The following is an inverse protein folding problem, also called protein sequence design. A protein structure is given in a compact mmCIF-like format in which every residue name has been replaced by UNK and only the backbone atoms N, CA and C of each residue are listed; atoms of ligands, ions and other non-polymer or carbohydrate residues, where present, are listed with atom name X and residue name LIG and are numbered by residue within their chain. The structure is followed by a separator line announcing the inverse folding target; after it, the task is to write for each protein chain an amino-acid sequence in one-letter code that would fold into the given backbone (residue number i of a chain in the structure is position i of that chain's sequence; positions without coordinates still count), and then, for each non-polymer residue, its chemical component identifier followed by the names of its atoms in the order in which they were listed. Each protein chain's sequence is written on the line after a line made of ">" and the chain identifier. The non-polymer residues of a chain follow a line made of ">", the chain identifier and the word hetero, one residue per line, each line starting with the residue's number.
data_IF_011269412109
#
_entry.id   IF_011269412109
#
_cell.length_a   1.000
_cell.length_b   1.000
_cell.length_c   1.000
_cell.angle_alpha   90.00
_cell.angle_beta   90.00
_cell.angle_gamma   90.00
#
_symmetry.space_group_name_H-M   'P 1'
#
loop_
_entity.id
_entity.type
_entity.pdbx_description
1 polymer ?
#
# COMPACT_ATOMS: atom_id res chain seq x y z
N UNK A 1 40.51 8.96 -5.95
CA UNK A 1 39.80 9.55 -6.06
C UNK A 1 39.91 10.38 -7.43
N UNK A 2 38.75 10.14 -8.00
CA UNK A 2 38.32 10.81 -9.36
C UNK A 2 37.57 12.23 -9.02
N UNK A 3 38.67 12.99 -10.06
CA UNK A 3 37.74 14.49 -9.73
C UNK A 3 36.96 14.63 -11.04
N UNK A 4 35.97 14.92 -11.03
CA UNK A 4 34.92 15.42 -12.16
C UNK A 4 34.51 16.70 -12.20
N UNK A 5 35.77 17.68 -13.39
CA UNK A 5 35.10 19.17 -13.61
C UNK A 5 34.25 19.27 -13.88
N UNK A 6 33.36 19.54 -12.88
CA UNK A 6 31.87 20.27 -13.64
C UNK A 6 31.67 21.45 -12.91
N UNK A 7 31.72 22.98 -12.86
CA UNK A 7 31.26 24.21 -12.54
C UNK A 7 29.41 23.92 -12.33
N UNK A 8 28.62 24.25 -11.48
CA UNK A 8 27.76 24.45 -11.04
C UNK A 8 27.22 25.34 -11.21
N UNK A 9 28.30 26.57 -11.55
CA UNK A 9 27.56 27.87 -12.69
C UNK A 9 27.69 27.88 -14.13
N UNK A 10 28.85 26.89 -14.36
CA UNK A 10 28.41 27.11 -15.81
C UNK A 10 27.30 26.08 -16.77
N UNK A 11 27.00 24.88 -15.94
CA UNK A 11 26.57 23.90 -16.33
C UNK A 11 26.25 23.21 -15.64
N UNK A 12 24.85 24.06 -15.26
CA UNK A 12 23.54 23.28 -13.92
C UNK A 12 23.19 22.14 -14.22
N UNK A 13 22.83 21.98 -15.28
CA UNK A 13 21.95 20.94 -16.04
C UNK A 13 23.18 19.56 -15.73
N UNK A 14 24.56 19.39 -16.62
CA UNK A 14 25.22 18.64 -16.41
C UNK A 14 25.65 18.21 -15.06
N UNK A 15 25.89 19.24 -14.02
CA UNK A 15 26.08 19.32 -12.48
C UNK A 15 25.06 18.31 -12.09
N UNK A 16 24.05 18.78 -12.23
CA UNK A 16 22.74 18.12 -11.62
C UNK A 16 22.57 16.74 -12.32
N UNK A 17 22.94 16.33 -13.13
CA UNK A 17 22.84 15.03 -14.11
C UNK A 17 23.96 14.03 -13.27
N UNK A 18 25.13 14.57 -13.31
CA UNK A 18 26.14 13.74 -12.30
C UNK A 18 26.17 13.82 -11.07
N UNK A 19 24.77 14.55 -10.57
CA UNK A 19 24.62 13.98 -8.92
C UNK A 19 23.71 12.77 -9.20
N UNK A 20 22.62 12.29 -10.11
CA UNK A 20 21.79 11.32 -9.68
C UNK A 20 22.24 9.91 -9.69
N UNK A 21 21.60 9.07 -8.96
CA UNK A 21 21.89 8.23 -8.67
C UNK A 21 23.48 8.03 -7.38
N UNK A 22 23.96 8.82 -7.09
CA UNK A 22 25.20 9.30 -6.33
C UNK A 22 24.52 9.70 -5.05
N UNK A 23 25.24 9.31 -3.89
CA UNK A 23 24.78 9.83 -2.81
C UNK A 23 26.04 10.45 -2.39
N UNK A 24 25.37 12.29 -2.48
CA UNK A 24 25.85 13.40 -1.69
C UNK A 24 26.11 13.89 -0.98
N UNK A 25 26.70 15.08 -0.06
CA UNK A 25 26.86 15.45 1.02
C UNK A 25 25.14 15.89 1.43
N UNK A 26 24.43 16.18 0.62
CA UNK A 26 22.98 16.58 0.95
C UNK A 26 22.38 15.40 0.83
N UNK A 27 22.46 13.62 0.45
CA UNK A 27 21.80 13.17 0.63
C UNK A 27 22.20 12.18 1.65
N UNK A 28 23.17 12.29 2.12
CA UNK A 28 23.93 11.47 2.96
C UNK A 28 23.54 10.92 4.08
N UNK A 29 22.73 12.28 4.86
CA UNK A 29 22.30 12.05 6.22
C UNK A 29 20.70 11.09 5.95
N UNK A 30 20.13 11.32 5.04
CA UNK A 30 18.88 10.68 4.95
C UNK A 30 18.50 9.30 4.49
N UNK A 31 19.70 8.82 3.35
CA UNK A 31 20.03 7.55 2.98
C UNK A 31 21.25 6.75 3.79
N UNK A 32 21.85 7.58 5.29
CA UNK A 32 22.06 6.55 6.07
C UNK A 32 20.94 5.87 6.40
N UNK A 33 20.37 4.56 6.73
CA UNK A 33 19.60 4.00 7.04
C UNK A 33 19.96 3.43 8.43
N UNK A 34 19.03 3.47 9.42
CA UNK A 34 19.40 2.93 10.75
C UNK A 34 18.41 1.96 11.17
N UNK A 35 18.66 0.82 12.14
CA UNK A 35 17.51 0.10 12.70
C UNK A 35 16.74 0.78 12.67
N UNK A 36 15.41 0.71 13.13
CA UNK A 36 14.22 0.66 14.20
C UNK A 36 15.06 0.50 15.70
N UNK A 37 14.27 1.82 16.48
CA UNK A 37 14.69 1.30 17.93
C UNK A 37 14.47 -0.23 18.29
N UNK A 38 15.57 -0.86 18.94
CA UNK A 38 15.77 -2.14 19.90
C UNK A 38 14.71 -2.48 20.70
N UNK A 39 13.63 -3.12 20.42
CA UNK A 39 13.20 -4.14 21.35
C UNK A 39 13.92 -5.42 22.16
N UNK A 40 14.32 -5.21 23.53
CA UNK A 40 14.77 -6.00 24.18
C UNK A 40 13.75 -7.40 24.18
N UNK A 41 14.23 -8.23 23.26
CA UNK A 41 13.99 -9.44 23.18
C UNK A 41 13.89 -10.04 24.64
N UNK A 42 15.26 -10.03 24.96
CA UNK A 42 15.47 -10.96 26.77
C UNK A 42 14.46 -11.01 27.34
N UNK A 43 14.20 -9.19 27.62
CA UNK A 43 13.09 -8.89 28.30
C UNK A 43 11.79 -9.39 28.02
N UNK A 44 11.27 -10.13 26.85
CA UNK A 44 10.18 -10.70 26.37
C UNK A 44 10.00 -11.97 26.96
N UNK A 45 11.22 -12.64 26.65
CA UNK A 45 11.54 -13.87 26.96
C UNK A 45 11.13 -13.97 28.86
N UNK A 46 12.12 -13.24 29.64
CA UNK A 46 11.75 -13.40 31.09
C UNK A 46 10.65 -13.24 31.44
N UNK A 47 9.74 -12.44 30.51
CA UNK A 47 8.37 -12.31 30.97
C UNK A 47 7.27 -13.58 30.47
N UNK A 48 7.45 -13.88 29.45
CA UNK A 48 7.10 -15.31 28.92
C UNK A 48 7.45 -16.06 29.71
N UNK A 49 8.66 -16.74 29.92
CA UNK A 49 9.28 -17.86 30.90
C UNK A 49 8.51 -17.70 32.71
N UNK A 50 8.25 -16.68 32.68
CA UNK A 50 7.27 -16.18 34.41
C UNK A 50 6.30 -16.51 34.20
N UNK A 51 5.31 -16.51 33.11
CA UNK A 51 4.31 -16.61 32.84
C UNK A 51 4.20 -18.54 32.40
N UNK A 52 5.08 -18.89 32.04
CA UNK A 52 5.06 -20.69 31.95
C UNK A 52 5.36 -21.34 33.14
N UNK A 53 5.56 -20.36 33.97
CA UNK A 53 6.24 -21.02 35.59
C UNK A 53 5.12 -21.12 36.27
N UNK A 54 4.07 -20.09 36.02
CA UNK A 54 2.80 -19.33 36.76
C UNK A 54 1.89 -20.24 36.16
N UNK A 55 1.73 -20.48 35.03
CA UNK A 55 0.64 -21.39 34.33
C UNK A 55 0.96 -23.26 34.95
N UNK A 56 2.30 -23.63 35.75
CA UNK A 56 2.40 -24.77 36.41
C UNK A 56 2.20 -24.87 37.39
N UNK A 57 2.26 -23.34 38.00
CA UNK A 57 2.08 -23.54 39.93
C UNK A 57 0.67 -23.25 39.96
N UNK A 58 -0.51 -22.47 39.52
CA UNK A 58 -1.23 -22.08 39.03
C UNK A 58 -2.49 -23.24 40.00
N UNK A 59 -3.12 -22.97 41.08
CA UNK A 59 -4.24 -23.98 41.36
C UNK A 59 -5.49 -23.65 41.06
N UNK A 60 -6.04 -23.59 39.67
CA UNK A 60 -6.63 -24.00 39.13
C UNK A 60 -6.72 -23.95 37.80
N UNK A 61 -7.53 -24.29 36.78
CA UNK A 61 -6.95 -24.98 35.45
C UNK A 61 -7.54 -23.95 35.14
N UNK A 62 -8.40 -22.59 35.15
CA UNK A 62 -8.94 -21.44 34.78
C UNK A 62 -7.45 -20.76 34.75
N UNK A 63 -6.84 -19.82 35.97
CA UNK A 63 -5.57 -19.61 36.16
C UNK A 63 -4.59 -19.98 35.71
N UNK A 64 -3.91 -21.22 35.05
CA UNK A 64 -3.22 -22.30 34.84
C UNK A 64 -3.55 -22.25 32.95
N UNK A 65 -4.81 -21.88 32.44
CA UNK A 65 -4.88 -21.38 30.78
C UNK A 65 -4.74 -19.96 31.21
N UNK A 66 -4.96 -18.75 31.95
CA UNK A 66 -5.05 -17.35 31.48
C UNK A 66 -3.28 -17.58 31.48
N UNK A 67 -2.53 -18.16 32.46
CA UNK A 67 -1.14 -17.87 32.04
C UNK A 67 -0.73 -18.54 31.11
N UNK A 68 -1.02 -19.35 30.51
CA UNK A 68 -0.37 -20.08 29.42
C UNK A 68 -0.80 -19.19 28.32
N UNK A 69 -2.14 -18.19 27.96
CA UNK A 69 -2.44 -17.79 26.95
C UNK A 69 -1.20 -16.31 26.92
N UNK A 70 -0.89 -15.90 28.21
CA UNK A 70 -0.09 -14.59 28.23
C UNK A 70 0.96 -14.92 27.49
N UNK A 71 1.68 -16.58 27.83
CA UNK A 71 2.93 -16.93 27.62
C UNK A 71 3.18 -16.66 25.97
N UNK A 72 1.60 -17.76 25.67
CA UNK A 72 1.29 -17.70 23.92
C UNK A 72 1.56 -16.18 22.98
N UNK A 73 1.01 -15.35 23.98
CA UNK A 73 0.70 -13.42 23.52
C UNK A 73 2.23 -13.39 23.58
N UNK A 74 3.11 -13.38 24.55
CA UNK A 74 5.01 -13.18 24.46
C UNK A 74 5.24 -13.70 23.43
N UNK A 75 5.02 -15.27 23.24
CA UNK A 75 5.87 -15.76 21.84
C UNK A 75 5.39 -14.86 20.60
N UNK A 76 4.85 -14.23 20.45
CA UNK A 76 4.06 -14.04 19.77
C UNK A 76 4.96 -12.32 19.20
N UNK A 77 4.79 -11.85 20.42
CA UNK A 77 5.56 -10.27 20.83
C UNK A 77 6.78 -10.47 20.47
N UNK A 78 7.95 -11.94 20.61
CA UNK A 78 9.53 -12.08 20.91
C UNK A 78 9.19 -11.70 19.39
N UNK A 79 8.62 -12.91 18.67
CA UNK A 79 8.97 -13.18 17.17
C UNK A 79 8.65 -11.44 16.16
N UNK A 80 7.36 -10.84 16.90
CA UNK A 80 7.26 -9.51 15.77
C UNK A 80 8.57 -8.75 16.36
N UNK A 81 9.16 -8.47 17.50
CA UNK A 81 10.27 -7.60 17.87
C UNK A 81 11.57 -7.95 17.34
N UNK A 82 11.48 -9.06 17.31
CA UNK A 82 13.17 -9.84 16.57
C UNK A 82 12.90 -9.07 15.07
N UNK A 83 11.52 -9.70 14.53
CA UNK A 83 11.44 -9.00 12.84
C UNK A 83 11.92 -7.96 12.70
N UNK A 84 11.28 -6.88 13.62
CA UNK A 84 11.41 -5.46 14.15
C UNK A 84 13.04 -5.01 14.20
N UNK A 85 13.28 -5.81 15.27
CA UNK A 85 14.57 -5.44 15.48
C UNK A 85 15.91 -5.40 14.35
N UNK A 86 15.49 -6.72 13.49
CA UNK A 86 16.51 -6.73 11.91
C UNK A 86 15.96 -5.27 10.93
N UNK A 87 14.76 -4.88 11.02
CA UNK A 87 14.67 -4.13 9.90
C UNK A 87 15.13 -2.86 10.07
N UNK A 88 15.35 -2.18 8.95
CA UNK A 88 16.03 -0.35 8.61
C UNK A 88 14.59 0.34 8.47
N UNK A 89 14.83 1.37 8.96
CA UNK A 89 14.14 2.69 8.69
C UNK A 89 14.09 3.45 7.23
N UNK A 90 13.08 2.65 6.41
CA UNK A 90 13.22 3.38 4.92
C UNK A 90 12.35 4.29 5.08
N UNK A 91 12.57 5.60 4.60
CA UNK A 91 11.92 6.74 3.99
C UNK A 91 11.53 7.38 2.94
N UNK A 92 10.83 8.27 2.48
CA UNK A 92 10.57 8.28 1.78
C UNK A 92 12.18 8.91 0.63
N UNK A 93 12.69 9.22 1.08
CA UNK A 93 14.41 9.77 0.14
C UNK A 93 14.82 8.60 0.19
N UNK A 94 14.71 7.38 0.14
CA UNK A 94 15.30 6.48 0.05
C UNK A 94 14.45 6.14 -1.36
N UNK A 95 13.53 5.66 -1.95
CA UNK A 95 12.51 5.66 -3.40
C UNK A 95 12.64 7.05 -4.03
N UNK A 96 12.80 8.84 -3.51
CA UNK A 96 13.38 9.26 -4.48
C UNK A 96 14.77 8.89 -4.68
N UNK A 97 15.63 8.63 -4.22
CA UNK A 97 17.13 8.25 -4.67
C UNK A 97 17.21 6.91 -5.68
N UNK A 98 16.27 5.83 -5.54
CA UNK A 98 15.78 5.00 -6.18
C UNK A 98 15.35 5.35 -7.48
N UNK A 99 14.32 6.29 -7.80
CA UNK A 99 13.67 7.24 -8.93
C UNK A 99 14.64 7.70 -9.74
N UNK A 100 15.94 8.65 -9.36
CA UNK A 100 16.53 8.65 -9.90
C UNK A 100 17.48 7.86 -10.71
N UNK A 101 17.73 6.72 -10.14
CA UNK A 101 18.15 5.47 -11.67
C UNK A 101 16.97 4.95 -12.02
N UNK A 102 15.89 4.71 -11.74
CA UNK A 102 14.71 3.66 -12.14
C UNK A 102 13.63 4.49 -12.85
N UNK A 103 14.00 6.24 -13.04
CA UNK A 103 12.82 6.55 -13.86
C UNK A 103 13.81 8.16 -14.26
N UNK A 104 12.82 8.85 -15.80
CA UNK A 104 13.02 9.71 -16.21
C UNK A 104 13.26 10.61 -15.34
N UNK A 105 13.80 11.95 -14.98
CA UNK A 105 13.46 13.06 -13.76
C UNK A 105 12.20 13.62 -14.29
N UNK A 106 11.39 14.14 -13.24
CA UNK A 106 10.19 14.72 -13.25
C UNK A 106 9.81 15.90 -14.25
N UNK A 107 9.09 15.98 -14.58
CA UNK A 107 8.53 17.37 -15.10
C UNK A 107 8.22 17.72 -14.34
N UNK A 108 7.81 19.03 -14.66
CA UNK A 108 7.23 20.60 -13.59
C UNK A 108 5.51 20.49 -14.12
N UNK A 109 4.96 18.95 -14.25
CA UNK A 109 3.81 19.15 -14.42
C UNK A 109 3.15 19.05 -13.15
N UNK A 110 2.02 19.91 -13.02
CA UNK A 110 0.79 19.48 -11.61
C UNK A 110 0.48 17.81 -11.48
N UNK A 111 0.83 17.33 -10.65
CA UNK A 111 0.06 15.87 -10.39
C UNK A 111 -1.11 15.55 -10.83
N UNK A 112 -1.95 16.31 -10.54
CA UNK A 112 -3.57 16.25 -10.80
C UNK A 112 -3.80 16.32 -12.22
N UNK A 113 -3.10 17.19 -12.92
CA UNK A 113 -3.21 17.14 -14.75
C UNK A 113 -2.41 16.05 -14.82
N UNK A 114 -1.46 15.31 -14.73
CA UNK A 114 -0.84 14.60 -15.13
C UNK A 114 -1.81 13.39 -14.69
N UNK A 115 -2.44 13.01 -13.94
CA UNK A 115 -3.27 12.23 -13.54
C UNK A 115 -4.59 12.05 -14.60
N UNK A 116 -5.25 13.00 -14.99
CA UNK A 116 -6.44 12.93 -15.74
C UNK A 116 -5.50 13.07 -17.54
N UNK A 117 -4.58 13.37 -17.46
CA UNK A 117 -3.85 13.51 -19.22
C UNK A 117 -3.69 11.94 -19.44
N UNK A 118 -3.23 11.19 -18.08
CA UNK A 118 -2.52 9.50 -18.46
C UNK A 118 -3.40 8.29 -17.90
N UNK A 119 -4.83 9.22 -17.48
CA UNK A 119 -5.65 8.16 -16.88
C UNK A 119 -6.03 7.06 -18.34
N UNK A 120 -6.61 7.76 -19.65
CA UNK A 120 -7.19 6.85 -20.54
C UNK A 120 -6.24 5.58 -21.08
N UNK A 121 -4.60 6.05 -21.11
CA UNK A 121 -3.34 5.16 -21.29
C UNK A 121 -3.52 4.00 -20.31
N UNK A 122 -3.73 4.27 -19.08
CA UNK A 122 -3.67 3.64 -18.02
C UNK A 122 -4.66 2.66 -17.74
N UNK A 123 -6.21 2.83 -18.25
CA UNK A 123 -6.99 2.04 -18.35
C UNK A 123 -6.90 1.31 -19.92
N UNK A 124 -6.43 1.53 -20.72
CA UNK A 124 -6.19 0.79 -22.42
C UNK A 124 -5.02 -0.44 -21.93
N UNK A 125 -3.81 0.23 -21.21
CA UNK A 125 -3.10 -1.33 -20.59
C UNK A 125 -3.36 -1.86 -19.96
N UNK A 126 -4.27 -1.46 -18.71
CA UNK A 126 -5.37 -2.34 -17.67
C UNK A 126 -6.22 -3.20 -18.41
N UNK A 127 -6.64 -2.76 -19.71
CA UNK A 127 -7.60 -3.96 -19.92
C UNK A 127 -6.58 -4.91 -20.67
N UNK A 128 -5.59 -4.19 -21.38
CA UNK A 128 -4.69 -5.36 -22.64
C UNK A 128 -4.59 -6.22 -21.50
N UNK A 129 -3.98 -5.97 -20.40
CA UNK A 129 -2.67 -7.09 -19.29
C UNK A 129 -3.89 -8.07 -19.10
N UNK A 130 -5.40 -7.34 -18.80
CA UNK A 130 -6.58 -8.22 -17.87
C UNK A 130 -7.03 -9.16 -19.02
N UNK A 131 -6.58 -8.92 -20.23
CA UNK A 131 -7.65 -9.45 -21.36
C UNK A 131 -8.99 -9.05 -21.83
N UNK A 132 -9.42 -8.03 -21.36
CA UNK A 132 -10.88 -7.00 -21.58
C UNK A 132 -10.41 -6.36 -22.94
N UNK A 133 -11.40 -6.21 -23.69
CA UNK A 133 -11.74 -5.67 -24.28
C UNK A 133 -12.32 -4.19 -24.12
N UNK A 134 -12.19 -3.31 -25.08
CA UNK A 134 -12.54 -1.87 -24.49
C UNK A 134 -13.91 -1.60 -24.55
N UNK A 135 -14.70 -2.70 -25.71
CA UNK A 135 -16.35 -2.33 -25.95
C UNK A 135 -16.97 -3.10 -24.46
N UNK A 136 -16.29 -3.96 -23.35
CA UNK A 136 -16.86 -4.51 -22.39
C UNK A 136 -16.92 -3.58 -21.01
N UNK A 137 -15.91 -2.34 -21.56
CA UNK A 137 -15.57 -1.59 -19.94
C UNK A 137 -16.39 -0.18 -20.55
N UNK A 138 -16.69 0.46 -19.30
CA UNK A 138 -17.54 1.93 -19.68
C UNK A 138 -16.10 3.02 -18.70
N UNK A 139 -15.80 4.07 -19.47
CA UNK A 139 -14.89 4.20 -19.15
C UNK A 139 -15.29 6.19 -18.51
N UNK A 140 -16.49 6.59 -19.06
CA UNK A 140 -16.94 7.79 -18.54
C UNK A 140 -18.12 7.42 -17.21
N UNK A 141 -17.63 7.27 -16.19
CA UNK A 141 -17.98 6.42 -15.16
C UNK A 141 -19.69 7.21 -14.78
N UNK A 142 -19.39 8.40 -14.25
CA UNK A 142 -20.50 8.95 -13.68
C UNK A 142 -19.89 9.05 -12.46
N UNK A 143 -21.45 9.23 -11.37
CA UNK A 143 -21.35 8.61 -9.67
C UNK A 143 -22.26 7.38 -9.76
N UNK A 144 -21.49 6.16 -8.71
CA UNK A 144 -22.64 5.30 -8.04
C UNK A 144 -22.97 5.77 -7.02
N UNK A 145 -24.26 5.59 -6.54
CA UNK A 145 -24.94 5.89 -5.22
C UNK A 145 -25.06 4.13 -5.07
N UNK A 146 -25.19 4.12 -3.49
CA UNK A 146 -25.59 3.15 -2.58
C UNK A 146 -26.88 3.00 -2.22
N UNK A 147 -28.20 1.80 -2.71
CA UNK A 147 -28.73 1.58 -2.65
C UNK A 147 -29.75 1.61 -1.33
N UNK A 148 -28.35 1.45 -0.03
CA UNK A 148 -28.87 2.02 1.23
C UNK A 148 -28.96 3.28 1.45
N UNK A 149 -28.03 4.38 1.53
CA UNK A 149 -28.26 5.69 1.16
C UNK A 149 -27.32 6.51 0.27
N UNK A 150 -27.99 7.19 -0.59
CA UNK A 150 -27.37 7.83 -1.49
C UNK A 150 -26.09 8.78 -1.71
N UNK A 151 -26.06 9.01 -0.02
CA UNK A 151 -24.89 9.88 0.21
C UNK A 151 -23.81 8.79 0.47
N UNK A 152 -23.64 7.96 0.43
CA UNK A 152 -22.60 6.44 0.17
C UNK A 152 -22.45 6.50 -1.28
N UNK A 153 -21.53 7.30 -1.93
CA UNK A 153 -21.43 7.23 -3.46
C UNK A 153 -19.89 7.25 -3.44
N UNK A 154 -19.58 7.40 -5.29
CA UNK A 154 -18.03 6.68 -5.44
C UNK A 154 -17.88 6.94 -7.06
N UNK A 155 -16.84 7.52 -7.44
CA UNK A 155 -16.44 7.42 -8.77
C UNK A 155 -15.92 6.66 -9.62
N UNK A 156 -15.57 5.37 -10.07
CA UNK A 156 -14.79 4.52 -10.76
C UNK A 156 -14.31 5.10 -12.34
N UNK A 157 -12.68 4.89 -11.98
CA UNK A 157 -12.28 5.41 -13.43
C UNK A 157 -12.68 4.72 -14.89
N UNK A 158 -13.11 3.06 -14.15
CA UNK A 158 -13.62 2.32 -15.44
C UNK A 158 -14.43 1.29 -14.94
N UNK A 159 -15.29 0.31 -15.40
CA UNK A 159 -15.94 -0.87 -14.46
C UNK A 159 -16.94 -1.57 -15.96
N UNK A 160 -17.14 -3.09 -15.66
CA UNK A 160 -18.03 -3.69 -16.85
C UNK A 160 -19.11 -2.86 -17.19
N UNK A 161 -19.06 -3.13 -18.43
CA UNK A 161 -20.36 -2.52 -19.20
C UNK A 161 -21.26 -3.61 -18.96
N UNK A 162 -22.14 -3.77 -18.07
CA UNK A 162 -23.38 -4.96 -17.13
C UNK A 162 -23.88 -4.01 -16.44
N UNK A 163 -25.46 -4.20 -16.58
CA UNK A 163 -26.08 -3.90 -15.20
C UNK A 163 -25.52 -3.74 -13.40
N UNK A 164 -25.08 -5.17 -13.52
CA UNK A 164 -24.46 -5.66 -12.48
C UNK A 164 -22.76 -5.86 -12.66
N UNK A 165 -21.85 -4.73 -12.33
CA UNK A 165 -20.25 -4.86 -12.54
C UNK A 165 -19.75 -5.65 -11.66
N UNK A 166 -19.30 -6.45 -11.95
CA UNK A 166 -18.54 -7.49 -10.80
C UNK A 166 -16.82 -7.11 -10.61
N UNK A 167 -16.60 -6.12 -11.91
CA UNK A 167 -14.81 -5.11 -11.66
C UNK A 167 -15.21 -4.19 -11.85
N UNK A 168 -14.25 -2.73 -11.04
CA UNK A 168 -13.96 -2.14 -11.72
C UNK A 168 -12.48 -1.80 -11.54
N UNK A 169 -12.01 -0.45 -11.99
CA UNK A 169 -10.78 -0.07 -12.40
C UNK A 169 -10.61 1.04 -11.83
N UNK A 170 -9.81 1.86 -11.00
CA UNK A 170 -9.62 2.50 -10.35
C UNK A 170 -7.72 3.44 -10.45
N UNK A 171 -7.39 4.13 -10.88
CA UNK A 171 -5.88 4.67 -11.85
C UNK A 171 -5.68 5.48 -11.10
N UNK A 172 -4.36 5.35 -11.05
CA UNK A 172 -3.53 6.24 -10.06
C UNK A 172 -2.29 6.62 -10.68
N UNK A 173 -1.71 7.55 -10.95
CA UNK A 173 -0.25 8.13 -11.68
C UNK A 173 0.30 9.05 -10.71
N UNK A 174 0.83 8.48 -10.07
CA UNK A 174 1.74 9.34 -8.94
C UNK A 174 3.33 9.81 -9.20
N UNK A 175 3.60 10.47 -8.69
CA UNK A 175 5.32 10.54 -8.46
C UNK A 175 6.07 9.44 -8.72
N UNK A 176 7.14 9.51 -9.29
CA UNK A 176 7.89 8.00 -9.59
C UNK A 176 8.45 7.84 -8.35
N UNK A 177 8.97 8.25 -7.17
CA UNK A 177 9.44 7.92 -5.25
C UNK A 177 8.12 6.61 -5.31
N UNK A 178 6.71 7.93 -4.93
CA UNK A 178 5.79 7.23 -4.58
C UNK A 178 5.21 5.93 -5.28
N UNK A 179 5.44 6.02 -6.94
CA UNK A 179 5.00 4.95 -7.56
C UNK A 179 5.97 3.82 -7.60
N UNK A 180 7.06 3.98 -7.38
CA UNK A 180 8.35 2.92 -6.95
C UNK A 180 8.01 2.51 -5.63
N UNK A 181 7.17 2.89 -4.48
CA UNK A 181 7.13 2.71 -3.36
C UNK A 181 6.47 1.69 -3.22
N UNK A 182 4.98 2.14 -3.93
CA UNK A 182 4.16 1.01 -3.71
C UNK A 182 3.79 -0.07 -4.67
N UNK A 183 4.79 -0.07 -5.73
CA UNK A 183 4.71 -1.14 -6.94
C UNK A 183 5.83 -2.13 -6.52
N UNK A 184 6.92 -1.52 -6.10
CA UNK A 184 8.14 -2.83 -5.86
C UNK A 184 7.93 -3.87 -4.98
N UNK A 185 7.17 -3.42 -3.75
CA UNK A 185 6.64 -4.44 -2.73
C UNK A 185 6.00 -5.64 -3.52
N UNK A 186 5.00 -4.73 -3.94
CA UNK A 186 3.51 -6.31 -5.07
C UNK A 186 4.47 -6.79 -6.20
N UNK A 187 5.31 -6.66 -6.62
CA UNK A 187 5.81 -6.65 -7.86
C UNK A 187 6.54 -8.02 -7.38
N UNK A 188 7.86 -7.82 -5.86
CA UNK A 188 8.07 -9.15 -5.49
C UNK A 188 7.19 -9.68 -4.81
N UNK A 189 6.18 -9.21 -4.14
CA UNK A 189 5.08 -10.32 -3.52
C UNK A 189 4.50 -11.50 -4.49
N UNK A 190 3.95 -10.38 -5.63
CA UNK A 190 3.09 -11.48 -6.84
C UNK A 190 4.17 -12.23 -7.69
N UNK A 191 5.48 -11.97 -7.74
CA UNK A 191 6.28 -13.28 -7.98
C UNK A 191 6.45 -14.27 -7.22
N UNK A 192 6.97 -14.09 -5.73
CA UNK A 192 6.54 -14.75 -4.73
C UNK A 192 5.63 -15.84 -4.38
N UNK A 193 4.51 -15.64 -4.80
CA UNK A 193 3.83 -16.41 -4.87
C UNK A 193 3.25 -17.28 -6.19
N UNK A 194 3.86 -17.05 -7.01
CA UNK A 194 3.28 -17.22 -8.39
C UNK A 194 4.94 -18.42 -8.22
N UNK A 195 6.17 -18.06 -8.07
CA UNK A 195 6.95 -18.86 -8.21
C UNK A 195 7.25 -19.87 -6.61
N UNK A 196 6.58 -19.78 -5.94
CA UNK A 196 6.70 -19.87 -4.21
C UNK A 196 8.53 -19.64 -3.77
N UNK A 197 8.49 -19.16 -4.49
CA UNK A 197 10.45 -18.94 -4.14
C UNK A 197 10.52 -17.30 -4.50
N UNK A 198 11.21 -16.87 -3.63
CA UNK A 198 12.49 -15.43 -3.93
C UNK A 198 13.66 -16.04 -3.58
N UNK A 199 14.74 -15.60 -4.76
CA UNK A 199 16.25 -15.51 -4.52
C UNK A 199 16.70 -15.25 -2.95
N UNK A 200 17.55 -15.98 -2.13
CA UNK A 200 17.41 -16.23 -0.79
C UNK A 200 18.10 -14.23 -0.49
N UNK A 201 19.26 -13.68 -1.35
CA UNK A 201 19.77 -12.49 -1.53
C UNK A 201 18.60 -11.21 -1.80
N UNK A 202 17.50 -11.57 -2.46
CA UNK A 202 16.23 -10.53 -2.36
C UNK A 202 15.47 -10.97 -1.39
N UNK A 203 15.37 -12.29 -0.92
CA UNK A 203 14.20 -12.23 0.37
C UNK A 203 15.09 -11.52 1.65
N UNK A 204 16.09 -11.96 1.86
CA UNK A 204 16.83 -11.03 2.98
C UNK A 204 16.71 -9.56 2.87
N UNK A 205 17.19 -9.04 1.76
CA UNK A 205 17.06 -7.47 1.44
C UNK A 205 15.18 -7.12 1.76
N UNK A 206 14.58 -7.81 1.20
CA UNK A 206 12.89 -7.40 0.84
C UNK A 206 12.83 -7.28 2.56
N UNK A 207 12.86 -8.38 3.44
CA UNK A 207 12.11 -8.37 4.74
C UNK A 207 13.09 -7.56 5.32
N UNK A 208 14.37 -6.52 5.30
CA UNK A 208 14.74 -5.82 6.19
C UNK A 208 14.02 -4.36 5.34
N UNK A 209 14.21 -4.28 4.09
CA UNK A 209 13.81 -2.86 3.74
C UNK A 209 12.26 -2.54 3.20
N UNK A 210 11.52 -3.64 2.76
CA UNK A 210 10.18 -3.85 2.12
C UNK A 210 9.58 -4.06 3.64
N UNK A 211 7.65 -3.92 3.44
CA UNK A 211 6.94 -4.34 4.10
C UNK A 211 6.80 -5.15 4.27
N UNK A 212 6.29 -5.74 5.61
CA UNK A 212 6.66 -7.58 6.03
C UNK A 212 5.37 -8.14 5.07
N UNK A 213 4.59 -7.65 4.81
CA UNK A 213 3.39 -7.91 3.56
C UNK A 213 3.99 -8.63 2.09
N UNK A 214 5.12 -8.07 1.76
CA UNK A 214 5.86 -8.38 0.32
C UNK A 214 6.39 -9.68 0.95
N UNK A 215 6.77 -10.39 1.87
CA UNK A 215 6.99 -11.87 1.97
C UNK A 215 6.15 -12.44 2.89
N UNK A 216 4.82 -11.74 2.86
CA UNK A 216 3.64 -12.96 3.69
C UNK A 216 2.86 -13.58 2.62
N UNK A 217 2.49 -15.01 2.71
CA UNK A 217 2.00 -15.55 1.38
C UNK A 217 0.60 -15.69 2.10
N UNK A 218 -0.28 -14.61 3.10
CA UNK A 218 -1.31 -14.71 3.11
C UNK A 218 -1.96 -13.35 3.14
N UNK A 219 -0.62 -12.31 2.71
CA UNK A 219 -1.43 -10.84 2.22
C UNK A 219 -1.79 -10.56 0.78
N UNK A 220 -2.86 -9.83 1.33
CA UNK A 220 -3.86 -9.46 -0.17
C UNK A 220 -3.44 -8.20 -1.05
N UNK A 221 -3.97 -8.00 -2.34
CA UNK A 221 -3.82 -6.86 -2.39
C UNK A 221 -4.07 -5.87 -2.24
N UNK A 222 -4.84 -5.79 -1.07
CA UNK A 222 -5.65 -4.54 0.04
C UNK A 222 -3.99 -3.84 0.19
N UNK A 223 -3.21 -5.07 1.07
CA UNK A 223 -2.43 -4.87 2.15
C UNK A 223 -0.69 -3.96 1.08
N UNK A 224 -1.18 -4.08 0.20
CA UNK A 224 -0.42 -3.40 -0.90
C UNK A 224 -0.45 -1.90 -1.58
N UNK A 225 -1.88 -1.60 -0.86
CA UNK A 225 -2.77 -0.26 -1.04
C UNK A 225 -2.18 0.70 -0.39
N UNK A 226 -1.72 1.78 -1.06
CA UNK A 226 -1.38 2.89 -0.10
C UNK A 226 -1.93 3.50 1.15
N UNK A 227 -1.90 3.62 1.75
CA UNK A 227 -2.73 3.98 2.99
C UNK A 227 -3.89 5.66 2.69
N UNK A 228 -3.41 6.28 1.84
CA UNK A 228 -4.22 7.32 1.27
C UNK A 228 -5.25 6.44 0.52
N UNK A 229 -5.38 5.56 -0.03
CA UNK A 229 -6.03 5.36 -1.03
C UNK A 229 -7.19 3.90 -0.54
N UNK A 230 -6.80 3.38 0.64
CA UNK A 230 -7.67 2.41 1.19
C UNK A 230 -8.86 2.83 1.81
N UNK A 231 -9.58 4.22 2.05
CA UNK A 231 -10.09 4.61 2.26
C UNK A 231 -11.35 4.24 1.02
N UNK A 232 -10.56 4.72 -0.27
CA UNK A 232 -11.18 4.92 -1.11
C UNK A 232 -11.12 3.46 -2.32
N UNK A 233 -10.41 2.54 -2.33
CA UNK A 233 -11.34 1.36 -2.20
C UNK A 233 -11.81 0.57 -1.77
N UNK A 234 -11.83 0.91 -0.54
CA UNK A 234 -13.02 0.37 0.42
C UNK A 234 -14.39 1.00 0.07
N UNK A 235 -14.38 2.28 -0.69
CA UNK A 235 -15.70 2.96 -0.84
C UNK A 235 -16.42 2.18 -1.90
N UNK A 236 -15.48 1.82 -3.02
CA UNK A 236 -16.09 0.74 -3.67
C UNK A 236 -16.83 0.18 -4.08
N UNK A 237 -16.29 -1.24 -2.83
CA UNK A 237 -17.47 -2.15 -2.37
C UNK A 237 -18.17 -1.84 -1.21
N UNK A 238 -18.21 -0.44 -0.71
CA UNK A 238 -19.46 -0.43 -0.02
C UNK A 238 -20.91 -0.15 -0.61
N UNK A 239 -20.43 0.80 -1.95
CA UNK A 239 -20.89 1.36 -2.74
C UNK A 239 -21.86 0.48 -3.79
N UNK A 240 -21.24 -0.58 -4.02
CA UNK A 240 -21.84 -1.90 -5.40
C UNK A 240 -20.92 -3.29 -4.48
N UNK A 241 -22.40 -3.62 -4.27
CA UNK A 241 -22.17 -4.71 -3.90
C UNK A 241 -22.06 -6.08 -4.63
N UNK A 242 -22.14 -5.98 -5.72
CA UNK A 242 -21.79 -6.91 -7.08
C UNK A 242 -20.54 -6.95 -7.85
N UNK A 243 -19.64 -5.49 -7.11
CA UNK A 243 -18.08 -5.48 -7.57
C UNK A 243 -17.80 -6.97 -6.52
N UNK A 244 -17.16 -7.39 -7.36
CA UNK A 244 -16.15 -8.54 -6.93
C UNK A 244 -14.66 -8.24 -6.67
N UNK A 245 -14.13 -7.56 -7.96
CA UNK A 245 -12.65 -7.57 -7.92
C UNK A 245 -12.43 -5.66 -8.06
N UNK A 246 -11.71 -5.16 -7.50
CA UNK A 246 -11.09 -3.56 -7.73
C UNK A 246 -9.54 -3.99 -8.03
N UNK A 247 -9.56 -3.36 -9.74
CA UNK A 247 -8.66 -3.58 -10.20
C UNK A 247 -7.51 -2.22 -10.21
N UNK A 248 -6.54 -1.85 -8.90
CA UNK A 248 -5.87 -0.56 -8.55
C UNK A 248 -4.25 -0.58 -9.30
N UNK A 249 -4.81 0.26 -10.40
CA UNK A 249 -3.51 0.26 -11.52
C UNK A 249 -2.96 1.52 -11.25
N UNK A 250 -1.80 1.04 -11.27
CA UNK A 250 -0.80 2.27 -10.95
C UNK A 250 0.39 2.12 -12.56
N UNK A 251 0.11 3.64 -13.11
CA UNK A 251 1.32 3.68 -14.06
C UNK A 251 1.99 4.83 -14.35
N UNK A 252 3.32 4.95 -14.17
CA UNK A 252 4.04 5.94 -14.53
C UNK A 252 4.82 5.82 -15.71
N UNK A 253 4.69 6.63 -16.70
CA UNK A 253 5.36 6.17 -17.88
C UNK A 253 7.40 6.58 -17.74
N UNK A 254 7.24 7.26 -17.12
CA UNK A 254 8.86 8.23 -16.68
C UNK A 254 10.13 6.40 -16.49
N UNK A 255 9.27 5.61 -15.41
CA UNK A 255 9.44 4.19 -14.76
C UNK A 255 9.93 3.38 -15.84
N UNK A 256 11.09 2.72 -15.54
CA UNK A 256 11.37 1.74 -16.75
C UNK A 256 11.61 0.72 -16.23
N UNK A 257 11.32 -0.74 -17.48
CA UNK A 257 10.59 -1.68 -17.29
C UNK A 257 9.19 -1.78 -16.77
N UNK A 258 9.47 -3.55 -16.21
CA UNK A 258 8.09 -3.56 -15.65
C UNK A 258 7.15 -3.21 -14.51
N UNK A 259 8.30 -1.93 -13.83
CA UNK A 259 7.56 -0.97 -12.64
C UNK A 259 6.43 -0.11 -13.53
N UNK A 260 6.47 -0.13 -14.67
CA UNK A 260 5.97 1.29 -15.25
C UNK A 260 4.48 1.19 -15.10
N UNK A 261 3.95 0.09 -15.13
CA UNK A 261 2.65 -0.44 -14.78
C UNK A 261 2.08 -1.92 -14.10
N UNK A 262 1.02 -1.10 -13.20
CA UNK A 262 1.41 -2.57 -12.37
C UNK A 262 -0.03 -2.31 -11.64
N UNK A 263 -0.65 -3.67 -11.89
CA UNK A 263 -2.40 -3.83 -11.34
C UNK A 263 -2.03 -4.80 -9.93
N UNK A 264 -2.90 -4.17 -9.00
CA UNK A 264 -3.06 -4.67 -7.87
C UNK A 264 -4.63 -5.44 -7.90
N UNK A 265 -4.88 -6.00 -7.71
CA UNK A 265 -6.36 -6.92 -7.56
C UNK A 265 -6.75 -7.22 -6.08
N UNK A 266 -7.79 -6.25 -5.92
CA UNK A 266 -8.24 -6.05 -4.48
C UNK A 266 -9.67 -6.92 -4.67
N UNK A 267 -9.66 -7.90 -3.71
CA UNK A 267 -11.35 -8.49 -3.79
C UNK A 267 -12.21 -8.46 -2.86
N UNK A 268 -13.02 -8.34 -2.93
CA UNK A 268 -13.93 -8.79 -1.51
C UNK A 268 -14.23 -9.64 -0.88
N UNK A 269 -13.98 -10.93 -1.30
CA UNK A 269 -13.65 -12.32 -0.54
C UNK A 269 -13.03 -12.09 0.87
N UNK A 270 -11.52 -11.20 -0.24
CA UNK A 270 -10.51 -11.17 1.07
C UNK A 270 -10.55 -10.23 2.15
N UNK A 271 -10.87 -9.21 2.04
CA UNK A 271 -11.46 -7.69 2.71
C UNK A 271 -12.82 -7.77 3.22
N UNK A 272 -13.78 -8.69 3.50
CA UNK A 272 -15.06 -8.62 3.97
C UNK A 272 -15.40 -7.95 4.83
N UNK A 273 -14.17 -8.01 5.72
CA UNK A 273 -14.75 -7.76 7.69
C UNK A 273 -14.08 -6.00 7.49
N UNK A 274 -12.90 -5.84 6.72
CA UNK A 274 -12.82 -3.97 6.24
C UNK A 274 -13.99 -3.29 5.63
N UNK A 275 -14.56 -3.79 4.61
CA UNK A 275 -15.87 -3.38 4.52
C UNK A 275 -16.86 -3.11 5.06
N UNK A 276 -17.41 -4.05 5.50
CA UNK A 276 -18.33 -4.31 6.80
C UNK A 276 -17.94 -2.89 7.86
N UNK A 277 -17.13 -2.92 8.43
CA UNK A 277 -16.41 -1.89 9.45
C UNK A 277 -16.38 -0.70 8.78
N UNK A 278 -15.88 -0.19 7.81
CA UNK A 278 -15.86 0.96 7.19
C UNK A 278 -17.15 1.38 6.59
N UNK A 279 -18.33 0.66 5.89
CA UNK A 279 -19.45 1.12 5.89
C UNK A 279 -20.36 1.30 7.40
N UNK A 280 -19.58 0.55 7.82
CA UNK A 280 -20.35 0.97 9.93
C UNK A 280 -20.21 2.07 10.08
N UNK A 281 -19.00 2.74 10.26
CA UNK A 281 -18.17 3.97 10.74
C UNK A 281 -18.94 4.61 9.91
N UNK A 282 -19.42 4.92 8.42
CA UNK A 282 -20.28 5.90 7.62
C UNK A 282 -21.51 5.85 7.90
N UNK A 283 -22.17 4.99 8.25
CA UNK A 283 -23.66 4.80 8.44
C UNK A 283 -23.75 5.75 10.27
N UNK A 284 -22.70 5.41 11.07
CA UNK A 284 -23.02 5.92 12.38
C UNK A 284 -22.46 7.62 12.30
N UNK A 285 -21.86 7.84 10.91
CA UNK A 285 -21.68 9.16 10.92
C UNK A 285 -22.42 9.86 10.01
N UNK A 286 -23.61 9.50 9.11
CA UNK A 286 -24.64 9.89 8.81
C UNK A 286 -25.54 9.84 9.51
N UNK A 287 -25.77 9.47 10.51
CA UNK A 287 -26.84 9.29 11.51
C UNK A 287 -26.28 10.57 13.07
N UNK A 288 -25.47 11.19 12.97
CA UNK A 288 -24.99 11.97 13.75
C UNK A 288 -25.61 13.05 13.06
N UNK A 289 -25.08 13.33 11.99
CA UNK A 289 -25.08 14.14 10.83
C UNK A 289 -26.69 14.56 10.67
N UNK A 290 -27.90 13.85 10.51
CA UNK A 290 -29.14 13.55 10.75
C UNK A 290 -29.41 14.42 12.12
N UNK A 291 -29.31 13.53 13.09
CA UNK A 291 -29.51 14.31 14.30
C UNK A 291 -29.38 15.57 14.78
N UNK A 292 -27.69 16.31 13.85
CA UNK A 292 -27.56 17.50 14.14
C UNK A 292 -28.58 18.01 13.10
N UNK A 293 -28.71 17.75 11.90
CA UNK A 293 -29.46 18.31 11.12
C UNK A 293 -31.14 18.84 11.22
N UNK A 294 -31.60 17.52 12.04
CA UNK A 294 -33.04 17.80 12.46
C UNK A 294 -32.83 18.74 14.13
N UNK A 295 -32.28 18.73 14.73
CA UNK A 295 -32.11 19.66 16.16
C UNK A 295 -31.60 20.83 15.35
N UNK A 296 -31.23 21.21 14.52
CA UNK A 296 -30.64 22.99 13.64
C UNK A 296 -31.71 23.33 12.96
N UNK A 297 -32.71 22.69 12.41
CA UNK A 297 -33.17 22.88 11.50
C UNK A 297 -32.81 22.71 10.05
N UNK A 298 -31.48 22.84 9.76
CA UNK A 298 -30.65 22.87 8.32
C UNK A 298 -31.43 21.89 7.68
N UNK A 299 -31.52 22.01 6.59
CA UNK A 299 -31.90 21.46 5.23
C UNK A 299 -30.92 21.36 4.55
N UNK A 300 -30.54 20.19 4.00
CA UNK A 300 -29.23 20.00 2.96
C UNK A 300 -30.30 20.00 1.57
#
# INVERSE_FOLDING_TARGET
>A
MKIINLSQANNTKAWLNERLGRITGTKSGNLAMSHYPQTDVKKLIGYRDKALEQSKTAETQAESNKYFQKAQDYDTRILEAEAKNKRLKVGIDFWKFLAETMAEQPDSENPMARGHRLEPENITLTLQQLGYEQKDCITDCGIWESDEDPRLACSPDAYQATENPTWAIECKSLGSAYHLQAVIPWMIHSQYIRQHTIPNNLADMAAQVLPPETTNPKATGMDFIPDTYQAQVLQYFVVCDTLETLYFSMYDPRVYGDARHQIIPVRRKDIKPLIANHKHKQLNTLCIIDTITEATGASF
#
